data_IF_356424547293
#
_entry.id   IF_356424547293
#
_cell.length_a   1.000
_cell.length_b   1.000
_cell.length_c   1.000
_cell.angle_alpha   90.00
_cell.angle_beta   90.00
_cell.angle_gamma   90.00
#
_symmetry.space_group_name_H-M   'P 1'
#
loop_
_entity.id
_entity.type
_entity.pdbx_description
1 polymer ?
#
# COMPACT_ATOMS: atom_id res chain seq x y z
N UNK A 1 -7.34 -35.49 22.73
CA UNK A 1 -6.67 -35.30 24.03
C UNK A 1 -6.79 -34.74 25.44
N UNK A 2 -7.76 -33.82 25.17
CA UNK A 2 -8.03 -33.10 26.21
C UNK A 2 -9.78 -33.54 26.48
N UNK A 3 -10.44 -34.26 25.38
CA UNK A 3 -11.57 -34.82 25.62
C UNK A 3 -12.28 -36.24 25.71
N UNK A 4 -10.09 -36.49 26.02
CA UNK A 4 -10.01 -38.05 25.89
C UNK A 4 -9.34 -38.02 27.51
N UNK A 5 -9.48 -36.87 28.17
CA UNK A 5 -8.06 -36.75 29.34
C UNK A 5 -6.98 -37.50 29.30
N UNK A 6 -6.56 -37.04 28.02
CA UNK A 6 -4.93 -37.23 27.49
C UNK A 6 -4.35 -36.23 28.09
N UNK A 7 -3.09 -36.22 28.64
CA UNK A 7 -2.29 -34.66 28.87
C UNK A 7 -0.71 -35.16 27.56
N UNK A 8 -1.37 -34.46 26.68
CA UNK A 8 0.10 -34.80 25.41
C UNK A 8 0.99 -34.05 26.01
N UNK A 9 2.32 -34.18 25.82
CA UNK A 9 4.00 -33.56 25.87
C UNK A 9 4.35 -33.09 24.68
N UNK A 10 4.22 -32.06 24.41
CA UNK A 10 5.31 -31.24 23.82
C UNK A 10 6.41 -31.06 23.84
N UNK A 11 7.49 -31.14 22.44
CA UNK A 11 9.08 -30.89 22.53
C UNK A 11 8.97 -30.35 21.45
N UNK A 12 9.17 -28.42 21.37
CA UNK A 12 9.61 -27.63 20.60
C UNK A 12 11.37 -27.37 20.17
N UNK A 13 11.76 -27.16 19.25
CA UNK A 13 12.94 -27.13 19.22
C UNK A 13 12.77 -25.70 18.02
N UNK A 14 13.75 -24.55 18.19
CA UNK A 14 13.40 -23.67 17.50
C UNK A 14 15.30 -23.10 17.53
N UNK A 15 15.60 -22.95 16.28
CA UNK A 15 16.84 -22.50 16.22
C UNK A 15 16.82 -21.38 15.35
N UNK A 16 17.30 -19.82 15.46
CA UNK A 16 17.75 -18.98 15.33
C UNK A 16 18.82 -18.42 15.39
N UNK A 17 19.47 -17.29 13.96
CA UNK A 17 20.87 -16.93 14.37
C UNK A 17 20.91 -15.48 13.78
N UNK A 18 21.11 -14.29 14.92
CA UNK A 18 21.09 -13.23 14.46
C UNK A 18 22.42 -12.97 13.45
N UNK A 19 22.64 -12.91 12.38
CA UNK A 19 24.00 -12.66 11.18
C UNK A 19 24.12 -11.37 11.38
N UNK A 20 23.85 -10.36 12.18
CA UNK A 20 24.29 -8.97 11.62
C UNK A 20 23.35 -8.14 10.87
N UNK A 21 23.58 -6.87 11.06
CA UNK A 21 22.69 -6.04 10.17
C UNK A 21 23.17 -6.26 8.84
N UNK A 22 21.98 -5.94 7.68
CA UNK A 22 22.69 -6.45 6.71
C UNK A 22 21.97 -5.17 5.84
N UNK A 23 22.29 -4.57 4.46
CA UNK A 23 21.93 -3.25 4.03
C UNK A 23 20.41 -3.88 3.77
N UNK A 24 19.35 -2.47 3.58
CA UNK A 24 18.45 -2.92 2.45
C UNK A 24 18.24 -1.64 1.33
N UNK A 25 17.80 -1.73 0.47
CA UNK A 25 17.37 -0.39 -0.16
C UNK A 25 15.92 -0.38 -0.81
N UNK A 26 15.70 1.14 -0.90
CA UNK A 26 13.84 1.09 -1.44
C UNK A 26 14.43 1.27 -3.16
N UNK A 27 13.77 0.75 -3.82
CA UNK A 27 13.85 1.24 -5.18
C UNK A 27 12.71 2.17 -6.40
N UNK A 28 13.47 3.58 -6.16
CA UNK A 28 12.46 4.20 -7.24
C UNK A 28 12.60 4.72 -8.18
N UNK A 29 11.50 4.79 -8.93
CA UNK A 29 11.53 5.75 -10.30
C UNK A 29 10.60 7.19 -10.63
N UNK A 30 10.60 7.64 -11.36
CA UNK A 30 10.07 9.04 -11.39
C UNK A 30 9.66 9.18 -13.20
N UNK A 31 8.73 9.75 -13.13
CA UNK A 31 8.31 10.59 -13.95
C UNK A 31 7.83 12.09 -13.64
N UNK A 32 9.32 12.69 -14.21
CA UNK A 32 8.66 14.13 -13.59
C UNK A 32 7.38 15.16 -14.00
N UNK A 33 7.09 16.10 -13.22
CA UNK A 33 6.04 16.97 -13.54
C UNK A 33 6.21 18.12 -14.34
N UNK A 34 5.62 18.57 -15.15
CA UNK A 34 5.53 19.82 -15.69
C UNK A 34 4.91 20.97 -15.55
N UNK A 35 3.92 21.26 -14.62
CA UNK A 35 3.13 22.04 -14.26
C UNK A 35 3.45 22.47 -12.80
N UNK A 36 3.24 21.21 -12.08
CA UNK A 36 3.61 21.24 -10.73
C UNK A 36 4.49 20.05 -9.86
N UNK A 37 5.82 20.41 -10.79
CA UNK A 37 6.82 19.26 -10.06
C UNK A 37 7.01 18.71 -8.79
N UNK A 38 6.81 19.80 -7.76
CA UNK A 38 6.76 19.37 -6.39
C UNK A 38 5.26 18.95 -5.82
N UNK A 39 4.64 18.55 -6.51
CA UNK A 39 3.05 17.92 -6.17
C UNK A 39 3.54 16.74 -6.72
N UNK A 40 3.56 15.59 -5.88
CA UNK A 40 3.39 14.28 -6.21
C UNK A 40 1.90 13.31 -6.55
N UNK A 41 2.55 12.24 -7.09
CA UNK A 41 1.30 11.10 -6.99
C UNK A 41 2.27 10.06 -6.73
N UNK A 42 2.02 9.28 -6.04
CA UNK A 42 2.68 7.75 -5.38
C UNK A 42 2.53 6.41 -5.41
N UNK A 43 3.08 5.86 -6.37
CA UNK A 43 2.43 4.02 -6.57
C UNK A 43 3.29 3.77 -5.68
N UNK A 44 2.98 2.52 -4.80
CA UNK A 44 3.46 1.61 -3.77
C UNK A 44 3.77 0.55 -3.36
N UNK A 45 4.65 -0.20 -3.51
CA UNK A 45 4.38 -1.66 -3.42
C UNK A 45 5.46 -2.22 -2.45
N UNK A 46 6.08 -3.20 -2.20
CA UNK A 46 6.65 -3.32 -1.44
C UNK A 46 7.43 -4.83 -2.31
N UNK A 47 8.83 -4.46 -2.19
CA UNK A 47 9.72 -5.66 -2.84
C UNK A 47 10.17 -6.59 -2.51
N UNK A 48 10.60 -7.11 -0.87
CA UNK A 48 10.84 -7.70 -0.05
C UNK A 48 9.96 -8.88 -0.16
N UNK A 49 10.56 -10.01 0.17
CA UNK A 49 9.29 -11.81 0.53
C UNK A 49 10.10 -11.86 2.19
N UNK A 50 8.90 -13.32 2.31
CA UNK A 50 9.32 -13.86 3.32
C UNK A 50 10.11 -15.19 2.73
N UNK A 51 11.21 -15.86 3.31
CA UNK A 51 12.04 -17.24 2.78
C UNK A 51 11.48 -18.67 2.43
N UNK A 52 10.57 -18.49 2.77
CA UNK A 52 9.78 -20.07 2.65
C UNK A 52 9.39 -20.30 1.63
N UNK A 53 8.88 -19.25 0.30
CA UNK A 53 7.97 -19.05 -0.65
C UNK A 53 8.99 -18.33 -1.66
N UNK A 54 8.18 -17.62 -2.69
CA UNK A 54 9.06 -16.69 -3.68
C UNK A 54 8.37 -15.16 -3.43
N UNK A 55 7.13 -15.36 -2.50
CA UNK A 55 6.88 -13.40 -2.48
C UNK A 55 5.93 -13.40 -3.79
N UNK A 56 5.16 -14.35 -4.37
CA UNK A 56 3.99 -14.24 -5.64
C UNK A 56 3.07 -12.79 -5.43
N UNK A 57 2.97 -13.77 -4.57
CA UNK A 57 1.19 -12.77 -3.75
C UNK A 57 1.63 -11.33 -3.27
N UNK A 58 2.87 -11.59 -1.91
CA UNK A 58 3.13 -10.90 -1.08
C UNK A 58 4.87 -10.65 -1.24
N UNK A 59 5.22 -9.73 -2.13
CA UNK A 59 4.18 -8.70 -2.83
C UNK A 59 4.82 -8.52 -4.04
N UNK A 60 5.29 -9.69 -4.90
CA UNK A 60 5.16 -9.27 -6.37
C UNK A 60 4.01 -8.88 -6.92
N UNK A 61 3.09 -9.10 -6.75
CA UNK A 61 1.95 -8.93 -7.54
C UNK A 61 1.87 -7.81 -7.56
N UNK A 62 1.95 -6.92 -6.39
CA UNK A 62 1.74 -5.19 -6.30
C UNK A 62 2.96 -4.68 -6.97
N UNK A 63 4.14 -5.31 -6.57
CA UNK A 63 5.72 -4.64 -7.34
C UNK A 63 5.64 -5.00 -8.97
N UNK A 64 4.91 -6.00 -9.77
CA UNK A 64 4.61 -6.10 -11.27
C UNK A 64 3.69 -4.95 -11.63
N UNK A 65 2.58 -5.05 -10.66
CA UNK A 65 1.42 -3.80 -11.11
C UNK A 65 1.72 -2.24 -11.01
N UNK A 66 2.59 -2.10 -10.00
CA UNK A 66 2.86 -0.64 -10.21
C UNK A 66 4.29 -0.37 -11.22
N UNK A 67 5.30 -1.28 -11.41
CA UNK A 67 6.21 -1.52 -12.67
C UNK A 67 5.30 -1.44 -13.75
N UNK A 68 4.46 -2.31 -13.98
CA UNK A 68 3.44 -2.15 -15.64
C UNK A 68 2.74 -0.48 -15.59
N UNK A 69 1.92 -0.01 -14.33
CA UNK A 69 1.69 1.37 -14.09
C UNK A 69 2.68 2.13 -14.63
N UNK A 70 4.17 2.29 -15.08
CA UNK A 70 4.75 2.85 -14.65
C UNK A 70 5.43 3.06 -16.57
N UNK A 71 5.27 2.16 -16.52
CA UNK A 71 5.80 1.48 -17.89
C UNK A 71 4.61 1.88 -18.94
N UNK A 72 3.60 1.63 -18.43
CA UNK A 72 2.17 2.19 -19.98
C UNK A 72 2.40 3.96 -19.51
N UNK A 73 2.26 4.68 -18.51
CA UNK A 73 2.29 6.14 -18.07
C UNK A 73 3.77 6.47 -18.73
N UNK A 74 4.42 6.51 -18.84
CA UNK A 74 5.77 6.77 -19.76
C UNK A 74 5.48 6.49 -21.14
N UNK A 75 5.23 5.17 -21.36
CA UNK A 75 4.65 5.56 -22.97
C UNK A 75 3.54 6.17 -23.67
N UNK A 76 2.33 6.39 -23.01
CA UNK A 76 1.04 6.96 -23.07
C UNK A 76 0.92 8.11 -22.56
N UNK A 77 1.76 9.03 -21.80
CA UNK A 77 1.45 10.09 -20.99
C UNK A 77 2.90 10.66 -20.57
N UNK A 78 3.98 10.43 -21.41
CA UNK A 78 5.08 10.92 -20.33
C UNK A 78 5.69 12.38 -20.01
N UNK A 79 4.15 13.33 -20.00
CA UNK A 79 4.50 14.68 -19.09
C UNK A 79 3.10 14.71 -18.42
N UNK A 80 2.80 14.54 -17.60
CA UNK A 80 2.25 14.59 -16.52
C UNK A 80 1.89 15.97 -15.61
N UNK A 81 1.22 16.71 -14.96
CA UNK A 81 1.23 18.09 -14.57
C UNK A 81 1.82 17.85 -13.48
N UNK A 82 1.47 16.74 -12.27
CA UNK A 82 2.43 16.39 -11.04
C UNK A 82 3.70 15.44 -11.63
N UNK A 83 4.63 15.27 -10.76
CA UNK A 83 5.38 14.33 -10.53
C UNK A 83 5.10 12.68 -10.02
N UNK A 84 4.99 11.87 -10.99
CA UNK A 84 4.50 10.77 -10.47
C UNK A 84 6.21 9.89 -10.14
N UNK A 85 5.57 9.39 -8.70
CA UNK A 85 6.90 8.52 -8.31
C UNK A 85 6.39 6.93 -8.11
N UNK A 86 7.23 5.92 -7.98
CA UNK A 86 6.86 4.62 -7.82
C UNK A 86 8.19 4.31 -6.75
N UNK A 87 7.56 3.87 -5.46
CA UNK A 87 8.32 3.19 -4.44
C UNK A 87 8.10 1.98 -4.32
N UNK A 88 9.41 1.10 -4.56
CA UNK A 88 9.24 -0.43 -4.09
C UNK A 88 10.00 -0.46 -3.25
N UNK A 89 9.60 -0.87 -1.76
CA UNK A 89 9.91 -0.34 -0.55
C UNK A 89 10.70 -1.87 0.11
N UNK A 90 11.89 -1.48 0.44
CA UNK A 90 12.63 -2.76 1.32
C UNK A 90 12.07 -3.23 2.13
N UNK A 91 12.05 -3.57 3.39
CA UNK A 91 11.87 -4.19 4.50
C UNK A 91 10.77 -4.01 5.20
N UNK A 92 9.56 -4.00 4.03
CA UNK A 92 8.04 -3.85 5.10
C UNK A 92 7.78 -5.01 5.56
N UNK A 93 8.52 -6.20 5.54
CA UNK A 93 8.19 -7.18 6.33
C UNK A 93 8.47 -7.23 7.87
N UNK A 94 9.61 -6.27 8.05
CA UNK A 94 10.35 -5.89 9.22
C UNK A 94 9.95 -4.86 9.60
N UNK A 95 8.60 -4.78 9.00
CA UNK A 95 7.75 -4.12 9.74
C UNK A 95 7.81 -2.46 9.37
N UNK A 96 7.72 -2.20 7.87
CA UNK A 96 7.29 -0.67 7.43
C UNK A 96 9.16 -0.11 7.20
N UNK A 97 9.89 -1.13 7.43
CA UNK A 97 11.43 -0.20 7.62
C UNK A 97 11.65 1.07 6.29
N UNK A 98 11.28 0.01 4.90
CA UNK A 98 11.83 0.94 3.86
C UNK A 98 10.62 2.49 3.88
N UNK A 99 9.44 2.60 3.69
CA UNK A 99 8.74 3.54 3.50
C UNK A 99 8.84 4.36 4.20
N UNK A 100 8.99 4.02 6.30
CA UNK A 100 9.37 4.56 7.37
C UNK A 100 10.12 5.23 6.83
N UNK A 101 11.02 4.83 5.86
CA UNK A 101 12.69 5.81 6.19
C UNK A 101 12.74 6.74 5.37
N UNK A 102 12.17 6.23 4.23
CA UNK A 102 11.88 7.32 2.92
C UNK A 102 10.68 8.45 3.28
N UNK A 103 10.17 8.24 4.11
CA UNK A 103 9.07 9.62 4.29
C UNK A 103 9.51 10.48 5.67
N UNK A 104 10.41 9.51 6.23
CA UNK A 104 11.43 10.39 7.37
C UNK A 104 12.28 11.40 6.35
N UNK A 105 13.32 10.76 5.64
CA UNK A 105 13.91 11.36 4.71
C UNK A 105 13.67 12.54 3.52
N UNK A 106 12.33 11.72 3.14
CA UNK A 106 12.04 13.04 1.97
C UNK A 106 10.23 13.96 2.72
N UNK A 107 10.21 14.82 3.71
CA UNK A 107 9.27 15.08 4.28
C UNK A 107 8.65 15.84 3.04
N UNK A 108 9.56 16.56 2.40
CA UNK A 108 8.71 17.60 1.33
C UNK A 108 7.98 16.73 -0.01
N UNK A 109 8.06 15.77 -0.06
CA UNK A 109 7.47 14.08 -0.81
C UNK A 109 6.35 13.90 -0.21
N UNK A 110 6.47 13.94 1.33
CA UNK A 110 4.83 13.51 2.01
C UNK A 110 4.13 14.63 2.35
N UNK A 111 4.98 16.30 2.08
CA UNK A 111 4.24 17.48 2.21
C UNK A 111 3.45 17.48 0.97
N UNK A 112 4.12 17.42 -0.14
CA UNK A 112 3.49 17.64 -1.51
C UNK A 112 2.47 16.48 -2.02
N UNK A 113 2.32 15.19 -0.85
CA UNK A 113 1.72 14.14 -1.96
C UNK A 113 0.27 14.73 -1.95
N UNK A 114 -0.14 14.18 -3.40
CA UNK A 114 -1.89 14.35 -3.66
C UNK A 114 -2.08 12.91 -3.59
N UNK A 115 -1.49 12.18 -3.55
CA UNK A 115 -2.48 10.64 -3.35
C UNK A 115 -1.29 9.54 -3.87
N UNK A 116 -0.87 9.12 -2.69
CA UNK A 116 -0.34 7.13 -2.75
C UNK A 116 -1.33 6.43 -2.88
N UNK A 117 -1.01 5.50 -3.79
CA UNK A 117 -1.62 4.21 -3.96
C UNK A 117 -1.23 3.11 -3.87
N UNK A 118 -1.53 2.08 -2.94
CA UNK A 118 -0.48 1.01 -2.07
C UNK A 118 -1.51 -0.22 -2.47
N UNK A 119 -0.59 -1.15 -3.19
CA UNK A 119 -1.53 -2.71 -3.54
C UNK A 119 -0.74 -3.86 -3.00
N UNK A 120 -0.81 -4.20 -1.97
CA UNK A 120 -0.65 -5.09 -0.76
C UNK A 120 -1.08 -6.09 -0.05
N UNK A 121 -2.00 -6.86 -0.92
CA UNK A 121 -2.65 -7.90 -0.55
C UNK A 121 -3.09 -9.10 -1.40
N UNK A 122 -2.57 -9.83 -2.20
CA UNK A 122 -2.39 -10.51 -3.48
C UNK A 122 -2.45 -10.35 -4.59
N UNK A 123 -3.01 -11.32 -5.31
CA UNK A 123 -3.36 -10.74 -6.64
C UNK A 123 -4.79 -10.10 -7.29
N UNK A 124 -5.79 -10.66 -6.36
CA UNK A 124 -7.40 -10.27 -6.75
C UNK A 124 -7.36 -8.83 -7.00
N UNK A 125 -8.81 -8.64 -7.67
CA UNK A 125 -9.25 -7.25 -8.03
C UNK A 125 -9.14 -6.40 -7.26
N UNK A 126 -8.85 -5.10 -7.56
CA UNK A 126 -9.37 -4.09 -6.32
C UNK A 126 -10.67 -4.14 -6.22
N UNK A 127 -11.71 -3.88 -4.89
CA UNK A 127 -12.80 -3.79 -4.58
C UNK A 127 -13.26 -3.07 -3.32
N UNK A 128 -12.25 -2.38 -2.73
CA UNK A 128 -12.14 -1.46 -1.83
C UNK A 128 -11.43 -0.42 -1.81
N UNK A 129 -11.52 0.64 -1.63
CA UNK A 129 -10.76 1.81 -1.06
C UNK A 129 -11.09 2.24 0.01
N UNK A 130 -10.17 2.45 1.07
CA UNK A 130 -11.23 3.65 2.38
C UNK A 130 -10.27 4.91 2.20
N UNK A 131 -10.48 5.76 2.43
CA UNK A 131 -10.43 7.37 2.21
C UNK A 131 -9.28 7.64 3.56
N UNK A 132 -9.01 6.72 4.55
CA UNK A 132 -8.25 6.61 5.68
C UNK A 132 -8.34 7.89 6.65
N UNK A 133 -9.50 8.13 6.93
CA UNK A 133 -9.97 9.25 8.05
C UNK A 133 -9.85 10.66 7.15
N UNK A 134 -9.63 10.65 6.23
CA UNK A 134 -9.58 11.98 5.10
C UNK A 134 -10.85 12.37 5.07
N UNK A 135 -11.49 13.05 5.09
CA UNK A 135 -13.11 13.96 5.20
C UNK A 135 -13.14 14.03 3.76
N UNK A 136 -12.21 14.73 3.47
CA UNK A 136 -12.05 15.90 1.79
C UNK A 136 -11.95 14.38 0.93
N UNK A 137 -11.04 13.63 0.67
CA UNK A 137 -10.86 12.17 -0.15
C UNK A 137 -12.04 11.59 -0.95
N UNK A 138 -12.90 11.58 -0.79
CA UNK A 138 -13.90 10.65 -0.90
C UNK A 138 -14.39 11.41 -2.18
N UNK A 139 -14.54 12.99 -2.31
CA UNK A 139 -15.10 13.69 -3.40
C UNK A 139 -14.00 13.33 -4.44
N UNK A 140 -12.62 13.78 -4.39
CA UNK A 140 -11.73 13.75 -5.34
C UNK A 140 -12.34 11.72 -6.12
N UNK A 141 -12.07 10.82 -5.69
CA UNK A 141 -12.33 9.80 -5.78
C UNK A 141 -13.88 9.45 -6.51
N UNK A 142 -14.58 10.34 -6.25
CA UNK A 142 -15.84 10.38 -6.82
C UNK A 142 -15.89 11.03 -8.22
N UNK A 143 -15.12 11.96 -8.44
CA UNK A 143 -14.45 12.53 -9.75
C UNK A 143 -13.85 11.60 -10.18
N UNK A 144 -13.08 11.10 -10.14
CA UNK A 144 -12.04 10.50 -10.31
C UNK A 144 -12.39 8.60 -11.11
N UNK A 145 -13.11 8.12 -10.23
CA UNK A 145 -13.77 6.92 -10.52
C UNK A 145 -14.89 6.85 -11.54
N UNK A 146 -15.28 8.26 -11.86
CA UNK A 146 -16.31 8.87 -13.00
C UNK A 146 -15.89 8.44 -14.34
N UNK A 147 -14.40 9.03 -13.96
CA UNK A 147 -14.06 8.87 -15.30
C UNK A 147 -13.50 7.82 -15.95
N UNK A 148 -12.96 6.53 -15.18
CA UNK A 148 -13.00 5.54 -15.36
C UNK A 148 -14.11 4.22 -15.94
N UNK A 149 -13.90 3.64 -16.77
CA UNK A 149 -14.72 2.79 -17.70
C UNK A 149 -15.20 2.01 -16.09
N UNK A 150 -16.74 1.52 -16.63
CA UNK A 150 -17.48 1.26 -15.34
C UNK A 150 -17.35 -0.61 -15.13
N UNK A 151 -16.80 -0.93 -16.38
CA UNK A 151 -15.71 -2.50 -16.11
C UNK A 151 -15.29 -2.52 -15.04
N UNK A 152 -14.57 -1.71 -14.72
CA UNK A 152 -13.45 -1.51 -14.02
C UNK A 152 -13.35 -0.99 -12.61
N UNK A 153 -14.27 -0.22 -12.26
CA UNK A 153 -14.80 0.45 -11.43
C UNK A 153 -16.11 0.34 -10.72
N UNK A 154 -17.32 -0.48 -11.36
CA UNK A 154 -18.25 -0.85 -10.60
C UNK A 154 -18.43 -1.92 -9.51
N UNK A 155 -17.34 -2.36 -9.23
CA UNK A 155 -17.08 -3.60 -8.22
C UNK A 155 -16.33 -2.36 -6.51
N UNK A 156 -16.07 -1.51 -7.36
CA UNK A 156 -15.27 -0.89 -6.13
C UNK A 156 -16.28 -0.03 -5.16
N UNK A 157 -16.34 -0.30 -3.69
CA UNK A 157 -16.52 0.36 -2.74
C UNK A 157 -15.69 1.33 -2.26
N UNK A 158 -16.27 2.28 -1.55
CA UNK A 158 -15.48 3.60 -1.29
C UNK A 158 -15.45 3.43 0.68
N UNK A 159 -14.55 3.50 1.09
CA UNK A 159 -14.81 3.35 2.59
C UNK A 159 -14.89 5.30 3.16
N UNK A 160 -15.69 6.05 3.15
CA UNK A 160 -15.93 7.08 3.03
C UNK A 160 -16.31 8.00 4.58
N UNK A 161 -15.63 8.34 5.84
CA UNK A 161 -14.09 8.53 5.57
C UNK A 161 -13.38 7.61 5.50
N UNK A 162 -13.76 6.81 6.26
CA UNK A 162 -13.03 5.44 6.58
C UNK A 162 -12.29 5.51 7.80
N UNK A 163 -11.28 5.02 8.42
CA UNK A 163 -10.59 4.56 9.60
C UNK A 163 -9.55 4.79 8.97
N UNK A 164 -8.03 5.88 9.57
CA UNK A 164 -6.69 5.99 9.61
C UNK A 164 -5.92 4.65 9.38
N UNK A 165 -5.46 3.45 8.58
CA UNK A 165 -4.44 2.58 9.03
C UNK A 165 -3.52 2.93 9.48
N UNK A 166 -2.88 2.59 10.65
CA UNK A 166 -1.80 2.56 10.98
C UNK A 166 -0.52 1.69 11.06
N UNK A 167 -0.84 0.44 10.12
CA UNK A 167 -0.13 -0.71 9.90
C UNK A 167 -0.47 -1.61 9.07
N UNK A 168 -0.23 -2.51 8.66
CA UNK A 168 -0.60 -3.86 7.59
C UNK A 168 0.40 -3.73 6.16
N UNK A 169 0.39 -2.52 5.68
CA UNK A 169 1.18 -2.22 4.72
C UNK A 169 2.09 -0.43 4.67
N UNK A 170 2.30 -0.18 3.67
CA UNK A 170 3.39 0.90 3.54
C UNK A 170 2.70 2.28 3.57
N UNK A 171 1.24 2.06 2.86
CA UNK A 171 0.76 3.39 3.19
C UNK A 171 0.76 4.21 4.35
N UNK A 172 0.59 3.27 5.04
CA UNK A 172 0.75 3.54 7.42
C UNK A 172 1.61 4.61 7.35
N UNK A 173 2.62 4.01 6.59
CA UNK A 173 3.43 5.15 7.33
C UNK A 173 3.50 6.97 6.28
N UNK A 174 2.86 7.07 5.60
CA UNK A 174 2.14 8.26 5.30
C UNK A 174 0.92 8.71 6.21
N UNK A 175 -0.08 8.02 6.17
CA UNK A 175 -1.06 8.30 7.04
C UNK A 175 -0.51 8.71 8.04
N UNK A 176 0.13 8.27 8.73
CA UNK A 176 0.53 8.79 9.95
C UNK A 176 0.37 10.53 10.29
N UNK A 177 1.46 10.72 8.97
CA UNK A 177 1.69 12.04 9.32
C UNK A 177 0.98 13.47 8.16
N UNK A 178 -0.45 12.58 8.26
CA UNK A 178 -1.87 13.03 7.69
C UNK A 178 -1.92 13.23 5.77
N UNK A 179 -0.90 13.04 5.36
CA UNK A 179 -0.93 12.98 3.87
C UNK A 179 -1.74 11.82 3.06
N UNK A 180 -1.97 12.07 1.72
CA UNK A 180 -3.34 11.54 1.02
C UNK A 180 -2.95 10.13 0.76
N UNK A 181 -2.81 8.95 1.13
CA UNK A 181 -1.81 7.76 1.22
C UNK A 181 -3.54 6.84 1.50
N UNK A 182 -3.55 6.01 0.20
CA UNK A 182 -4.88 5.33 0.14
C UNK A 182 -4.56 3.52 -0.19
N UNK A 183 -4.98 2.85 0.55
CA UNK A 183 -4.76 1.12 0.15
C UNK A 183 -5.93 0.37 -0.92
N UNK A 184 -5.20 0.16 -2.36
CA UNK A 184 -6.09 -0.65 -2.69
C UNK A 184 -6.71 -1.98 -2.65
N UNK A 185 -7.27 -1.93 -2.09
CA UNK A 185 -7.61 -3.35 -1.33
C UNK A 185 -8.19 -4.51 -2.38
N UNK A 186 -7.95 -5.57 -2.48
CA UNK A 186 -7.86 -6.66 -3.08
C UNK A 186 -9.18 -7.69 -3.10
N UNK A 187 -9.76 -8.75 -4.08
CA UNK A 187 -10.04 -9.81 -3.46
C UNK A 187 -9.00 -10.47 -2.74
N UNK A 188 -9.72 -11.31 -1.35
CA UNK A 188 -8.65 -12.15 -1.15
C UNK A 188 -8.11 -13.46 -1.43
N UNK A 189 -9.23 -13.85 -2.62
CA UNK A 189 -8.03 -15.06 -3.63
C UNK A 189 -7.26 -16.42 -2.81
N UNK A 190 -7.92 -16.52 -1.31
CA UNK A 190 -6.73 -17.24 -0.25
C UNK A 190 -5.59 -16.66 0.07
N UNK A 191 -5.13 -15.20 -0.03
CA UNK A 191 -4.20 -14.53 0.46
C UNK A 191 -3.76 -14.76 1.84
N UNK A 192 -4.91 -14.35 3.24
CA UNK A 192 -4.72 -14.31 3.89
C UNK A 192 -4.92 -15.79 4.71
N UNK A 193 -5.51 -16.50 4.41
CA UNK A 193 -5.54 -17.99 4.59
C UNK A 193 -4.61 -18.98 4.12
N UNK A 194 -4.16 -19.14 3.01
CA UNK A 194 -3.32 -19.68 2.21
C UNK A 194 -2.22 -19.47 1.67
N UNK A 195 -1.79 -18.46 1.23
CA UNK A 195 -0.56 -17.77 0.50
C UNK A 195 0.47 -17.34 1.83
N UNK A 196 -0.30 -16.10 2.07
CA UNK A 196 0.50 -15.13 3.30
C UNK A 196 1.11 -15.75 4.06
N UNK A 197 2.86 -15.23 3.76
CA UNK A 197 3.53 -15.99 4.67
C UNK A 197 3.86 -16.94 4.63
N UNK A 198 3.18 -17.99 3.78
CA UNK A 198 3.76 -19.17 3.32
C UNK A 198 4.93 -19.60 2.24
N UNK A 199 5.03 -21.18 2.72
CA UNK A 199 5.76 -21.59 1.52
C UNK A 199 5.12 -21.96 -0.08
N UNK A 200 4.05 -21.82 0.39
CA UNK A 200 2.44 -21.64 -0.96
C UNK A 200 2.69 -20.57 -1.67
N UNK A 201 3.08 -19.56 -1.06
CA UNK A 201 3.68 -17.96 -2.17
C UNK A 201 4.45 -18.52 -3.23
N UNK A 202 3.54 -18.35 -4.35
CA UNK A 202 4.32 -19.27 -5.34
C UNK A 202 3.91 -18.84 -6.83
N UNK A 203 4.36 -18.55 -7.85
CA UNK A 203 4.40 -17.86 -9.31
C UNK A 203 2.68 -18.61 -9.68
N UNK A 204 2.47 -19.63 -9.64
CA UNK A 204 1.10 -20.10 -9.59
C UNK A 204 -0.26 -19.76 -9.61
N UNK A 205 0.06 -18.92 -8.17
CA UNK A 205 -1.44 -18.33 -7.65
C UNK A 205 -1.83 -17.31 -8.24
N UNK A 206 -0.80 -16.82 -8.94
CA UNK A 206 -1.20 -15.32 -9.31
C UNK A 206 -2.21 -15.37 -10.25
N UNK A 207 -3.30 -14.71 -10.55
CA UNK A 207 -5.02 -14.18 -11.40
C UNK A 207 -4.21 -12.84 -11.84
N UNK A 208 -3.75 -13.22 -13.57
CA UNK A 208 -2.92 -12.16 -14.32
C UNK A 208 -4.23 -10.94 -14.64
N UNK A 209 -5.47 -11.64 -15.36
CA UNK A 209 -6.57 -11.02 -15.34
C UNK A 209 -6.98 -10.05 -14.09
N UNK A 210 -6.97 -9.94 -13.10
CA UNK A 210 -7.20 -9.27 -12.00
C UNK A 210 -6.35 -8.13 -11.57
N UNK A 211 -4.82 -9.09 -12.06
CA UNK A 211 -3.87 -7.80 -11.94
C UNK A 211 -3.82 -6.49 -13.17
N UNK A 212 -3.99 -7.37 -14.51
CA UNK A 212 -4.31 -6.61 -15.59
C UNK A 212 -5.35 -5.50 -15.01
N UNK A 213 -6.66 -5.98 -14.84
CA UNK A 213 -7.49 -5.17 -14.26
C UNK A 213 -7.25 -4.03 -13.60
N UNK A 214 -6.54 -4.59 -12.02
CA UNK A 214 -5.46 -3.50 -11.12
C UNK A 214 -4.99 -2.36 -11.59
N UNK A 215 -3.73 -2.89 -12.91
CA UNK A 215 -2.84 -2.19 -13.17
C UNK A 215 -3.65 -0.75 -14.66
N UNK A 216 -4.73 -1.22 -14.62
CA UNK A 216 -5.59 -0.53 -15.69
C UNK A 216 -5.99 0.84 -14.70
N UNK A 217 -7.23 0.22 -13.25
CA UNK A 217 -7.19 1.23 -12.57
C UNK A 217 -6.61 2.12 -11.70
N UNK A 218 -5.67 1.53 -11.85
CA UNK A 218 -4.00 2.52 -10.98
C UNK A 218 -3.54 3.18 -11.94
N UNK A 219 -3.31 2.92 -13.30
CA UNK A 219 -2.89 3.83 -14.46
C UNK A 219 -3.91 5.25 -14.29
N UNK A 220 -5.20 4.81 -14.06
CA UNK A 220 -6.33 5.95 -14.80
C UNK A 220 -6.39 6.71 -13.20
N UNK A 221 -6.32 6.08 -12.22
CA UNK A 221 -5.94 6.60 -11.23
C UNK A 221 -5.09 7.89 -11.16
N UNK A 222 -4.00 7.45 -10.79
CA UNK A 222 -2.38 8.09 -11.21
C UNK A 222 -3.04 9.01 -12.32
N UNK A 223 -3.15 9.03 -13.57
CA UNK A 223 -3.53 10.29 -14.02
C UNK A 223 -4.36 10.90 -13.60
N UNK A 224 -5.59 10.48 -13.17
CA UNK A 224 -6.56 12.02 -12.79
C UNK A 224 -6.13 12.26 -11.67
N UNK A 225 -5.06 11.76 -11.17
CA UNK A 225 -5.04 12.82 -9.55
C UNK A 225 -3.33 13.40 -9.95
N UNK A 226 -3.00 13.39 -11.28
CA UNK A 226 -1.70 13.74 -11.69
C UNK A 226 -2.90 15.07 -12.20
N UNK A 227 -3.49 15.27 -12.41
CA UNK A 227 -4.35 16.41 -13.42
C UNK A 227 -5.12 17.07 -12.54
N UNK A 228 -5.57 16.65 -11.51
CA UNK A 228 -6.56 17.13 -10.59
C UNK A 228 -6.16 18.92 -10.22
N UNK A 229 -6.77 19.83 -10.75
CA UNK A 229 -6.71 20.71 -10.39
C UNK A 229 -6.25 21.32 -8.55
N UNK A 230 -7.21 20.55 -8.09
CA UNK A 230 -7.22 20.88 -6.42
C UNK A 230 -6.50 19.15 -6.21
N UNK A 231 -6.11 19.92 -4.92
CA UNK A 231 -4.82 18.90 -3.72
C UNK A 231 -6.13 18.27 -2.96
N UNK A 232 -5.96 17.24 -2.81
CA UNK A 232 -6.96 16.09 -1.77
C UNK A 232 -6.49 16.86 -0.42
N UNK A 233 -7.58 17.29 0.54
CA UNK A 233 -7.32 18.36 1.55
C UNK A 233 -6.54 17.53 2.76
N UNK A 234 -6.19 17.40 3.36
CA UNK A 234 -5.57 16.63 4.89
C UNK A 234 -6.06 16.72 5.89
N UNK A 235 -7.30 17.48 5.34
CA UNK A 235 -8.50 17.59 7.15
C UNK A 235 -9.15 15.75 7.75
N UNK A 236 -8.38 15.94 8.69
CA UNK A 236 -8.78 14.46 9.45
C UNK A 236 -10.03 14.86 10.10
N UNK A 237 -10.33 13.19 9.96
CA UNK A 237 -11.52 13.23 11.03
C UNK A 237 -11.14 13.19 12.73
N UNK A 238 -12.41 13.77 13.25
CA UNK A 238 -12.57 12.99 14.67
C UNK A 238 -12.71 11.37 14.77
N UNK A 239 -12.04 11.07 15.34
CA UNK A 239 -12.37 9.47 15.36
C UNK A 239 -13.68 9.48 16.80
N UNK A 240 -14.20 8.29 16.60
CA UNK A 240 -15.03 7.59 17.33
C UNK A 240 -14.30 7.49 18.91
N UNK A 241 -14.56 7.00 19.85
CA UNK A 241 -14.80 6.80 21.26
C UNK A 241 -14.29 5.24 20.35
N UNK A 242 -13.45 4.51 21.69
CA UNK A 242 -13.37 3.00 21.03
C UNK A 242 -14.97 2.57 22.18
N UNK A 243 -14.85 1.16 22.11
CA UNK A 243 -15.85 0.13 23.02
C UNK A 243 -16.04 0.62 24.39
N UNK A 244 -14.89 1.13 25.01
CA UNK A 244 -14.76 1.17 26.20
C UNK A 244 -14.93 2.48 26.76
N UNK A 245 -14.79 3.33 25.63
CA UNK A 245 -15.41 4.66 25.64
C UNK A 245 -14.13 5.45 25.71
N UNK A 246 -13.33 5.24 25.79
CA UNK A 246 -11.94 5.55 25.80
C UNK A 246 -11.52 6.37 24.43
N UNK A 247 -11.01 7.95 24.78
CA UNK A 247 -10.46 8.61 23.19
C UNK A 247 -9.40 7.55 22.25
N UNK A 248 -9.93 7.58 21.15
CA UNK A 248 -9.32 7.64 19.93
C UNK A 248 -8.30 8.61 19.31
N UNK A 249 -6.62 8.25 19.45
CA UNK A 249 -6.17 9.40 18.27
C UNK A 249 -5.80 8.50 17.18
N UNK A 250 -5.44 9.80 16.08
CA UNK A 250 -4.32 9.60 14.86
C UNK A 250 -3.38 8.47 15.44
N UNK A 251 -3.12 7.36 14.50
CA UNK A 251 -2.07 7.01 14.13
C UNK A 251 -0.69 7.58 14.24
N UNK A 252 0.05 7.17 15.58
CA UNK A 252 1.58 7.80 15.56
C UNK A 252 2.48 7.21 14.59
N UNK A 253 3.16 8.60 13.94
CA UNK A 253 4.37 7.64 13.30
C UNK A 253 5.64 7.33 13.88
N UNK A 254 6.18 5.94 13.29
CA UNK A 254 7.08 5.08 13.99
C UNK A 254 8.25 5.35 13.20
N UNK A 255 9.45 5.81 13.55
CA UNK A 255 10.50 6.10 13.03
C UNK A 255 10.93 4.47 12.49
N UNK A 256 12.13 4.53 11.41
CA UNK A 256 12.60 3.32 10.62
C UNK A 256 13.59 3.04 11.87
N UNK A 257 13.86 1.37 11.62
CA UNK A 257 14.85 0.90 11.93
C UNK A 257 16.08 0.65 11.46
N UNK A 258 17.03 1.68 11.49
CA UNK A 258 18.33 2.00 10.36
C UNK A 258 19.18 1.31 11.11
N UNK A 259 19.40 0.64 12.39
CA UNK A 259 20.49 -0.04 12.78
C UNK A 259 19.42 -1.22 13.76
N UNK A 260 20.25 -2.54 13.71
CA UNK A 260 20.08 -3.62 15.02
C UNK A 260 19.80 -2.88 16.19
N UNK A 261 19.20 -3.39 17.09
CA UNK A 261 19.01 -3.09 18.60
C UNK A 261 19.91 -3.18 19.52
#
# INVERSE_FOLDING_TARGET
LAENNQSPRLRLRAEARFTGEQPTFNTIATIPGTEKPNEYVMLSAHFDSWDGGSGATDNASGTVLMMEVMRILKKVYPNPKRTILVGHWGGEEQGLNGSRAFAADHPEIVEGLQALFNQDNGTGRVVNISMQGLVDAGEHFGRWLARIPSEVTQHIELGIPGMPGGGGSDYASFVCAGAPAFNLSALNWGYGTYTWHTNRDTFDKLVFDDIRNNVVLTAMLAYLASEDPERVARTQRVLPPASDGAPRTWPQCREAQRSAP
#
